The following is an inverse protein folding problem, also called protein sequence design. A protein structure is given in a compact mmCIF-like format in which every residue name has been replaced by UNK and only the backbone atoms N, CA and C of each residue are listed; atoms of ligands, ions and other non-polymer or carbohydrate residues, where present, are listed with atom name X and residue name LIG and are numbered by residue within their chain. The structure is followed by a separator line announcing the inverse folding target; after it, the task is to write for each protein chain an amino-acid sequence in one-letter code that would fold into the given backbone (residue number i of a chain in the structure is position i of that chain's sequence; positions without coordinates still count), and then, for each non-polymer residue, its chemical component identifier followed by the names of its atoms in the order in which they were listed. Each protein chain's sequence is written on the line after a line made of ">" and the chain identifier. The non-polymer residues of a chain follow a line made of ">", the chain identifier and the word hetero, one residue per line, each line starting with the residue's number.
data_IF_221256738001
#
_entry.id   IF_221256738001
#
_cell.length_a   1.000
_cell.length_b   1.000
_cell.length_c   1.000
_cell.angle_alpha   90.00
_cell.angle_beta   90.00
_cell.angle_gamma   90.00
#
_symmetry.space_group_name_H-M   'P 1'
#
loop_
_entity.id
_entity.type
_entity.pdbx_description
1 polymer ?
#
# COMPACT_ATOMS: atom_id res chain seq x y z
N UNK A 1 5.57 19.38 -4.22
CA UNK A 1 6.93 19.26 -4.32
C UNK A 1 7.56 19.67 -5.54
N UNK A 2 6.55 19.40 -6.88
CA UNK A 2 6.43 19.45 -7.98
C UNK A 2 6.79 21.06 -8.14
N UNK A 3 5.84 21.89 -7.53
CA UNK A 3 5.51 23.40 -8.00
C UNK A 3 7.04 23.96 -7.46
N UNK A 4 8.17 23.31 -6.10
CA UNK A 4 8.74 23.95 -5.46
C UNK A 4 10.16 23.71 -6.61
N UNK A 5 10.07 22.31 -7.40
CA UNK A 5 11.20 21.57 -8.18
C UNK A 5 11.17 22.85 -9.56
N UNK A 6 9.95 22.71 -10.13
CA UNK A 6 9.88 23.84 -11.25
C UNK A 6 10.14 25.35 -10.90
N UNK A 7 9.79 25.67 -9.41
CA UNK A 7 10.52 26.97 -9.18
C UNK A 7 12.04 27.17 -8.97
N UNK A 8 12.51 26.11 -8.02
CA UNK A 8 13.88 25.65 -8.36
C UNK A 8 14.70 26.09 -9.81
N UNK A 9 13.76 25.07 -10.78
CA UNK A 9 14.30 24.82 -11.95
C UNK A 9 14.58 26.21 -12.84
N UNK A 10 13.10 27.37 -13.00
CA UNK A 10 12.87 28.40 -13.42
C UNK A 10 14.15 29.25 -12.94
N UNK A 11 14.02 28.98 -11.25
CA UNK A 11 15.18 30.33 -10.73
C UNK A 11 16.78 29.93 -11.02
N UNK A 12 16.95 28.84 -11.37
CA UNK A 12 18.31 28.25 -11.81
C UNK A 12 18.20 29.12 -13.72
N UNK A 13 17.65 29.00 -13.91
CA UNK A 13 17.43 29.01 -15.32
C UNK A 13 17.50 30.89 -15.60
N UNK A 14 16.90 31.34 -14.69
CA UNK A 14 17.05 32.97 -14.65
C UNK A 14 18.31 33.01 -14.05
N UNK A 15 19.18 32.43 -13.29
CA UNK A 15 20.36 33.01 -12.43
C UNK A 15 21.13 32.55 -13.59
N UNK A 16 21.18 31.81 -14.30
CA UNK A 16 22.12 31.29 -15.36
C UNK A 16 21.91 32.28 -16.70
N UNK A 17 20.85 33.01 -16.79
CA UNK A 17 20.88 33.98 -18.09
C UNK A 17 21.29 35.32 -17.55
N UNK A 18 21.47 35.37 -16.30
CA UNK A 18 21.71 36.54 -15.75
C UNK A 18 23.12 36.32 -15.73
N UNK A 19 23.68 35.03 -15.39
CA UNK A 19 25.84 34.86 -15.20
C UNK A 19 26.35 35.25 -16.56
N UNK A 20 25.47 34.89 -17.76
CA UNK A 20 25.94 34.44 -19.03
C UNK A 20 25.58 36.10 -19.57
N UNK A 21 24.88 36.92 -19.10
CA UNK A 21 24.92 37.99 -19.81
C UNK A 21 26.07 39.63 -18.91
N UNK A 22 26.06 39.01 -17.16
CA UNK A 22 27.42 39.42 -16.76
C UNK A 22 28.64 39.05 -17.14
N UNK A 23 28.61 37.74 -17.48
CA UNK A 23 30.35 37.13 -18.17
C UNK A 23 30.46 38.19 -19.51
N UNK A 24 29.10 37.97 -20.27
CA UNK A 24 29.63 38.63 -21.65
C UNK A 24 29.59 40.55 -21.84
N UNK A 25 29.29 41.02 -20.19
CA UNK A 25 29.51 42.31 -19.80
C UNK A 25 30.76 42.67 -19.38
N UNK A 26 31.33 41.51 -18.51
CA UNK A 26 33.00 41.38 -18.33
C UNK A 26 33.82 41.60 -19.27
N UNK A 27 33.58 40.57 -19.91
CA UNK A 27 34.35 40.62 -21.47
C UNK A 27 34.62 41.90 -22.33
N UNK A 28 33.80 43.09 -22.27
CA UNK A 28 33.80 44.12 -22.72
C UNK A 28 34.28 44.98 -22.08
N UNK A 29 34.45 44.58 -20.39
CA UNK A 29 35.51 45.51 -19.34
C UNK A 29 36.70 45.62 -19.05
N UNK A 30 37.41 44.02 -19.31
CA UNK A 30 38.54 43.54 -18.71
C UNK A 30 39.59 43.11 -19.42
N UNK A 31 40.54 43.98 -19.70
CA UNK A 31 41.95 43.00 -19.72
C UNK A 31 42.46 42.47 -18.49
N UNK A 32 42.74 40.83 -18.32
CA UNK A 32 42.84 40.65 -17.61
C UNK A 32 42.30 39.77 -16.27
N UNK A 33 42.52 38.44 -16.95
CA UNK A 33 42.08 37.25 -15.80
C UNK A 33 41.26 37.46 -14.44
N UNK A 34 40.21 36.36 -14.41
CA UNK A 34 40.21 35.33 -13.24
C UNK A 34 38.63 34.56 -13.82
N UNK A 35 38.71 33.22 -14.40
CA UNK A 35 37.74 32.33 -14.93
C UNK A 35 37.09 32.16 -13.17
N UNK A 36 36.31 32.59 -12.79
CA UNK A 36 35.43 31.51 -11.84
C UNK A 36 34.79 31.03 -12.32
N UNK A 37 35.29 29.24 -11.95
CA UNK A 37 34.56 28.61 -12.47
C UNK A 37 32.80 28.54 -12.78
N UNK A 38 31.84 28.61 -13.40
CA UNK A 38 30.85 28.31 -12.87
C UNK A 38 30.31 26.88 -12.71
N UNK A 39 29.54 26.39 -11.99
CA UNK A 39 28.82 25.15 -11.95
C UNK A 39 28.49 24.65 -13.10
N UNK A 40 29.04 23.62 -13.29
CA UNK A 40 28.87 22.67 -14.52
C UNK A 40 27.32 22.35 -14.97
N UNK A 41 26.61 22.15 -15.74
CA UNK A 41 25.33 21.45 -15.82
C UNK A 41 25.13 20.27 -15.16
N UNK A 42 26.27 19.64 -15.53
CA UNK A 42 26.66 18.32 -15.33
C UNK A 42 26.46 17.90 -13.48
N UNK A 43 27.07 18.82 -12.89
CA UNK A 43 26.43 19.46 -11.21
C UNK A 43 25.45 19.00 -10.55
N UNK A 44 24.23 19.65 -11.64
CA UNK A 44 22.96 20.07 -11.12
C UNK A 44 22.02 19.19 -11.81
N UNK A 45 22.47 18.54 -12.89
CA UNK A 45 21.81 17.23 -13.14
C UNK A 45 21.91 16.38 -12.38
N UNK A 46 23.00 16.28 -11.75
CA UNK A 46 23.49 15.36 -10.67
C UNK A 46 22.55 14.85 -9.70
N UNK A 47 22.54 16.75 -9.05
CA UNK A 47 21.77 17.30 -7.94
C UNK A 47 20.25 16.84 -8.10
N UNK A 48 19.54 17.41 -9.41
CA UNK A 48 18.39 16.66 -9.75
C UNK A 48 17.73 14.90 -9.81
N UNK A 49 18.74 14.31 -10.32
CA UNK A 49 18.44 12.58 -10.21
C UNK A 49 19.17 12.12 -9.25
N UNK A 50 19.69 12.91 -7.92
CA UNK A 50 19.62 12.60 -6.75
C UNK A 50 18.24 12.97 -5.82
N UNK A 51 17.46 14.13 -6.05
CA UNK A 51 16.47 14.14 -5.93
C UNK A 51 15.18 13.52 -6.13
N UNK A 52 15.10 12.91 -7.22
CA UNK A 52 14.49 11.84 -8.14
C UNK A 52 14.53 10.39 -7.20
N UNK A 53 16.04 10.49 -7.23
CA UNK A 53 16.06 9.12 -6.14
C UNK A 53 15.50 8.65 -5.10
N UNK A 54 15.93 9.77 -4.38
CA UNK A 54 15.38 10.18 -2.77
C UNK A 54 13.51 10.27 -2.73
N UNK A 55 12.98 11.01 -3.99
CA UNK A 55 11.57 10.74 -4.23
C UNK A 55 10.60 9.39 -4.13
N UNK A 56 11.77 8.82 -5.30
CA UNK A 56 11.31 7.13 -5.63
C UNK A 56 11.59 6.38 -4.25
N UNK A 57 12.85 6.54 -3.58
CA UNK A 57 12.96 5.44 -2.16
C UNK A 57 11.99 6.15 -1.77
N UNK A 58 11.54 7.19 -1.58
CA UNK A 58 10.64 7.45 -0.23
C UNK A 58 9.03 6.63 -0.16
N UNK A 59 8.54 6.80 -1.55
CA UNK A 59 7.55 6.13 -2.22
C UNK A 59 7.77 4.56 -2.13
N UNK A 60 8.67 3.95 -2.64
CA UNK A 60 8.94 2.75 -2.18
C UNK A 60 8.62 2.42 -0.74
N UNK A 61 9.63 2.74 0.23
CA UNK A 61 9.71 2.63 1.40
C UNK A 61 8.25 2.87 2.13
N UNK A 62 7.16 4.09 1.63
CA UNK A 62 5.93 4.25 1.66
C UNK A 62 5.15 2.59 1.41
N UNK A 63 5.08 2.38 0.81
CA UNK A 63 4.66 0.77 0.65
C UNK A 63 4.86 -0.44 0.87
N UNK A 64 6.35 -0.37 1.34
CA UNK A 64 6.81 -1.22 2.51
C UNK A 64 6.00 -1.05 3.72
N UNK A 65 6.00 -0.33 4.32
CA UNK A 65 5.27 0.44 5.34
C UNK A 65 4.20 0.05 5.09
N UNK A 66 2.86 0.12 4.24
CA UNK A 66 1.86 0.12 4.14
C UNK A 66 2.08 -1.96 4.20
N UNK A 67 2.53 -2.29 3.38
CA UNK A 67 2.68 -3.78 3.58
C UNK A 67 2.52 -4.56 4.96
N UNK A 68 3.85 -3.80 5.27
CA UNK A 68 4.27 -4.63 7.13
C UNK A 68 3.10 -4.16 7.89
N UNK A 69 2.43 -3.37 8.17
CA UNK A 69 0.77 -2.82 8.51
C UNK A 69 -0.05 -3.79 8.28
N UNK A 70 -0.46 -3.96 7.43
CA UNK A 70 -0.84 -4.84 6.51
C UNK A 70 -0.92 -6.18 7.10
N UNK A 71 0.32 -6.74 6.91
CA UNK A 71 0.62 -8.19 7.43
C UNK A 71 1.00 -8.76 8.32
N UNK A 72 1.19 -7.14 9.76
CA UNK A 72 1.31 -7.59 10.85
C UNK A 72 0.16 -7.52 11.58
N UNK A 73 -0.84 -6.41 10.98
CA UNK A 73 -2.07 -6.97 11.67
C UNK A 73 -2.75 -8.15 11.41
N UNK A 74 -2.51 -8.97 10.61
CA UNK A 74 -3.08 -9.99 10.42
C UNK A 74 -2.57 -11.05 10.46
N UNK A 75 -1.46 -11.20 10.60
CA UNK A 75 -0.51 -12.79 10.66
C UNK A 75 0.19 -12.80 11.96
N UNK A 76 0.17 -11.18 12.83
CA UNK A 76 0.51 -11.25 13.74
C UNK A 76 -0.24 -10.90 15.07
N UNK A 77 -0.92 -9.74 14.87
CA UNK A 77 -2.12 -8.97 15.98
C UNK A 77 -3.24 -10.31 15.93
N UNK A 78 -3.73 -10.71 14.90
CA UNK A 78 -5.25 -11.11 14.71
C UNK A 78 -4.75 -12.44 14.39
N UNK A 79 -3.82 -12.98 14.28
CA UNK A 79 -3.23 -14.37 14.18
C UNK A 79 -4.28 -15.83 14.78
N UNK A 80 -4.76 -15.28 16.01
CA UNK A 80 -4.92 -16.67 16.87
C UNK A 80 -6.54 -16.61 16.64
N UNK A 81 -7.41 -15.69 16.34
CA UNK A 81 -8.67 -15.51 15.75
C UNK A 81 -8.89 -16.24 14.13
N UNK A 82 -7.58 -15.35 13.30
CA UNK A 82 -7.96 -15.49 11.69
C UNK A 82 -7.25 -17.14 11.40
N UNK A 83 -6.18 -17.13 11.68
CA UNK A 83 -5.13 -18.15 11.34
C UNK A 83 -5.63 -19.99 12.34
N UNK A 84 -5.69 -19.79 13.64
CA UNK A 84 -5.92 -20.85 14.71
C UNK A 84 -7.36 -21.09 14.93
N UNK A 85 -8.27 -19.89 14.88
CA UNK A 85 -9.51 -20.07 15.34
C UNK A 85 -10.82 -20.48 14.34
N UNK A 86 -10.75 -20.26 13.19
CA UNK A 86 -11.27 -19.96 11.89
C UNK A 86 -11.80 -21.32 11.70
N UNK A 87 -12.82 -22.00 11.19
CA UNK A 87 -12.98 -23.27 10.82
C UNK A 87 -12.46 -24.22 11.90
N UNK A 88 -11.80 -24.07 13.13
CA UNK A 88 -11.46 -24.78 13.17
C UNK A 88 -12.29 -25.97 14.00
N UNK A 89 -12.29 -27.56 14.16
CA UNK A 89 -13.22 -28.05 14.72
C UNK A 89 -13.94 -28.74 13.36
N UNK A 90 -14.83 -27.71 13.01
CA UNK A 90 -15.89 -27.45 11.89
C UNK A 90 -15.91 -25.90 11.74
N UNK A 91 -16.66 -26.09 10.13
CA UNK A 91 -17.00 -24.60 9.82
C UNK A 91 -17.97 -23.57 10.46
N UNK A 92 -19.42 -24.42 10.80
CA UNK A 92 -20.18 -24.44 11.87
C UNK A 92 -20.05 -23.63 13.01
N UNK A 93 -19.06 -24.69 13.72
CA UNK A 93 -19.13 -23.79 15.17
C UNK A 93 -17.59 -22.78 15.32
N UNK A 94 -17.44 -22.51 14.50
CA UNK A 94 -16.00 -21.51 14.39
C UNK A 94 -15.80 -20.54 13.17
N UNK A 95 -17.10 -19.81 12.62
CA UNK A 95 -17.48 -18.96 11.83
C UNK A 95 -16.57 -17.42 12.00
N UNK A 96 -16.56 -16.89 10.31
CA UNK A 96 -15.67 -15.53 10.64
C UNK A 96 -16.22 -14.30 11.67
N UNK A 97 -17.36 -14.77 11.90
CA UNK A 97 -17.73 -13.60 13.44
C UNK A 97 -16.88 -13.57 14.44
N UNK A 98 -16.05 -14.35 14.57
CA UNK A 98 -15.27 -14.20 16.12
C UNK A 98 -14.28 -13.15 15.57
N UNK A 99 -13.32 -12.89 14.30
CA UNK A 99 -13.20 -12.50 13.96
C UNK A 99 -13.23 -10.76 13.85
N UNK A 100 -14.45 -10.86 13.16
CA UNK A 100 -14.96 -9.30 12.68
C UNK A 100 -14.56 -8.20 13.26
N UNK A 101 -15.09 -8.05 14.42
CA UNK A 101 -14.94 -7.42 15.63
C UNK A 101 -13.94 -6.86 16.06
N UNK A 102 -12.68 -7.68 15.50
CA UNK A 102 -11.46 -7.22 16.15
C UNK A 102 -10.58 -6.58 15.17
N UNK A 103 -11.02 -7.05 13.87
CA UNK A 103 -10.22 -6.19 12.53
C UNK A 103 -11.21 -5.16 12.63
N UNK A 104 -12.42 -4.63 12.88
CA UNK A 104 -13.19 -3.59 12.97
C UNK A 104 -12.18 -2.54 14.16
N UNK A 105 -11.88 -3.21 15.32
CA UNK A 105 -11.16 -2.55 16.04
C UNK A 105 -9.95 -2.02 15.22
N UNK A 106 -9.23 -2.83 14.82
CA UNK A 106 -7.64 -2.55 14.28
C UNK A 106 -8.02 -1.80 13.12
N UNK A 107 -8.71 -1.39 12.08
CA UNK A 107 -9.34 -0.37 11.09
C UNK A 107 -9.13 0.56 12.14
N UNK A 108 -10.01 0.54 13.21
CA UNK A 108 -10.34 1.98 13.54
C UNK A 108 -9.10 2.85 14.01
N UNK A 109 -8.45 2.09 14.99
CA UNK A 109 -7.35 2.02 15.41
C UNK A 109 -6.19 2.58 14.75
N UNK A 110 -5.95 2.42 13.35
CA UNK A 110 -5.17 2.27 12.12
C UNK A 110 -5.53 3.54 11.50
N UNK A 111 -6.64 4.04 11.31
CA UNK A 111 -7.08 4.84 10.22
C UNK A 111 -7.29 6.01 11.23
N UNK A 112 -7.33 6.04 12.69
CA UNK A 112 -6.75 7.49 14.03
C UNK A 112 -5.63 7.61 13.81
N UNK A 113 -4.45 6.73 13.36
CA UNK A 113 -3.14 7.40 13.28
C UNK A 113 -2.34 7.70 11.75
N UNK A 114 -3.30 7.18 10.85
CA UNK A 114 -2.91 7.42 9.79
C UNK A 114 -3.51 8.77 9.19
N UNK A 115 -2.70 9.37 8.27
CA UNK A 115 -3.23 10.55 6.90
C UNK A 115 -4.13 9.76 6.32
N UNK A 116 -5.00 10.72 6.34
CA UNK A 116 -6.27 10.56 5.43
C UNK A 116 -5.83 10.23 3.82
N UNK A 117 -4.98 11.07 3.15
CA UNK A 117 -4.45 10.55 2.17
C UNK A 117 -3.81 8.92 1.84
N UNK A 118 -3.44 8.49 2.96
CA UNK A 118 -2.85 6.60 3.18
C UNK A 118 -3.79 5.86 3.84
N UNK A 119 -5.51 6.42 3.69
CA UNK A 119 -5.93 5.52 4.57
C UNK A 119 -6.68 4.74 3.93
N UNK A 120 -7.18 4.41 2.79
CA UNK A 120 -7.51 3.62 1.59
C UNK A 120 -6.51 2.56 1.41
N UNK A 121 -5.44 3.39 1.26
CA UNK A 121 -4.20 2.29 0.71
C UNK A 121 -3.99 1.46 2.10
N UNK A 122 -3.64 1.73 3.03
CA UNK A 122 -3.94 1.46 4.60
C UNK A 122 -4.70 -0.23 4.56
N UNK A 123 -5.96 0.47 4.30
CA UNK A 123 -6.87 -0.24 4.14
C UNK A 123 -7.14 -1.34 3.63
N UNK A 124 -6.71 -1.04 2.31
CA UNK A 124 -6.41 -1.94 1.01
C UNK A 124 -5.56 -3.14 1.66
N UNK A 125 -4.06 -2.94 1.97
CA UNK A 125 -3.17 -3.40 2.58
C UNK A 125 -3.83 -4.70 3.88
N UNK A 126 -4.51 -3.91 4.57
CA UNK A 126 -5.17 -4.97 5.48
C UNK A 126 -6.28 -6.30 5.09
N UNK A 127 -6.79 -5.44 3.72
CA UNK A 127 -7.86 -6.68 3.18
C UNK A 127 -7.56 -7.42 2.62
N UNK A 128 -6.44 -6.58 1.88
CA UNK A 128 -5.27 -8.11 0.76
C UNK A 128 -4.62 -9.24 2.01
N UNK A 129 -4.29 -8.92 2.88
CA UNK A 129 -3.43 -10.05 3.67
C UNK A 129 -4.33 -10.72 4.84
N UNK A 130 -6.04 -10.20 4.86
CA UNK A 130 -6.59 -11.26 4.55
C UNK A 130 -7.28 -12.15 4.23
N UNK A 131 -6.99 -11.66 2.76
CA UNK A 131 -7.53 -12.77 1.45
C UNK A 131 -6.44 -13.52 1.75
N UNK A 132 -4.77 -12.79 2.02
CA UNK A 132 -3.73 -14.15 1.82
C UNK A 132 -4.29 -15.04 3.08
N UNK A 133 -4.58 -14.77 4.20
CA UNK A 133 -4.81 -15.48 5.65
C UNK A 133 -5.87 -16.55 5.63
N UNK A 134 -6.91 -16.00 4.93
CA UNK A 134 -8.40 -16.87 4.82
C UNK A 134 -7.66 -17.59 3.62
N UNK A 135 -7.27 -17.58 2.67
CA UNK A 135 -6.52 -18.69 1.42
C UNK A 135 -5.94 -19.54 2.30
N UNK A 136 -5.41 -19.29 3.37
CA UNK A 136 -4.26 -20.48 4.18
C UNK A 136 -4.94 -21.14 4.49
N UNK A 137 -6.13 -20.47 5.42
CA UNK A 137 -6.63 -21.35 6.32
C UNK A 137 -7.43 -22.55 5.27
N UNK A 138 -8.09 -21.71 4.34
CA UNK A 138 -8.85 -23.20 3.26
C UNK A 138 -7.92 -24.03 2.99
N UNK A 139 -6.36 -23.42 2.36
CA UNK A 139 -5.25 -24.27 1.63
C UNK A 139 -4.35 -25.44 2.67
N UNK A 140 -4.17 -24.58 3.43
CA UNK A 140 -2.85 -25.61 4.24
C UNK A 140 -3.04 -25.09 5.73
N UNK A 141 -4.32 -24.74 6.59
CA UNK A 141 -5.11 -24.90 7.56
C UNK A 141 -4.67 -25.98 8.43
N UNK A 142 -4.17 -26.95 8.10
CA UNK A 142 -3.41 -27.75 9.02
C UNK A 142 -4.60 -29.29 9.44
N UNK A 143 -4.10 -29.97 10.44
CA UNK A 143 -5.26 -31.37 10.55
C UNK A 143 -6.50 -30.92 11.28
N UNK A 144 -6.78 -29.69 11.59
CA UNK A 144 -7.67 -29.51 12.59
C UNK A 144 -9.16 -28.87 12.23
N UNK A 145 -9.18 -28.90 10.61
CA UNK A 145 -9.53 -28.31 9.25
C UNK A 145 -9.91 -29.60 8.41
N UNK A 146 -11.11 -29.76 8.60
CA UNK A 146 -11.90 -31.08 7.22
C UNK A 146 -13.01 -30.43 6.71
N UNK A 147 -13.15 -29.99 5.56
CA UNK A 147 -14.18 -29.49 5.02
C UNK A 147 -14.56 -30.25 3.65
N UNK A 148 -16.30 -29.66 4.27
CA UNK A 148 -17.20 -30.94 3.37
C UNK A 148 -17.58 -29.95 1.66
N UNK A 149 -18.66 -31.06 1.16
CA UNK A 149 -19.42 -29.59 0.27
C UNK A 149 -20.33 -29.23 0.80
N UNK A 150 -21.14 -29.21 2.24
CA UNK A 150 -22.01 -28.38 2.91
C UNK A 150 -21.34 -27.51 3.34
N UNK A 151 -19.91 -27.20 3.17
CA UNK A 151 -19.40 -26.07 4.55
C UNK A 151 -19.54 -25.12 3.62
N UNK A 152 -19.22 -25.51 2.16
CA UNK A 152 -19.25 -24.07 1.40
C UNK A 152 -19.84 -22.91 0.96
N UNK A 153 -21.11 -23.36 1.48
CA UNK A 153 -22.41 -22.03 1.33
C UNK A 153 -21.91 -21.11 2.72
N UNK A 154 -21.37 -21.93 4.09
CA UNK A 154 -21.33 -21.21 5.23
C UNK A 154 -19.53 -20.16 5.02
N UNK A 155 -18.73 -20.61 3.89
CA UNK A 155 -18.08 -19.96 3.84
C UNK A 155 -17.81 -19.12 2.76
N UNK A 156 -18.80 -19.36 2.00
CA UNK A 156 -19.31 -18.10 1.20
C UNK A 156 -19.84 -16.95 1.68
N UNK A 157 -20.44 -17.13 2.78
CA UNK A 157 -21.09 -16.12 3.49
C UNK A 157 -20.02 -15.34 4.48
N UNK A 158 -19.06 -16.32 4.53
CA UNK A 158 -18.07 -15.52 5.51
C UNK A 158 -17.20 -14.43 5.08
N UNK A 159 -17.10 -15.44 3.13
CA UNK A 159 -16.15 -14.56 2.79
C UNK A 159 -16.65 -13.11 2.09
N UNK A 160 -18.41 -13.56 2.03
CA UNK A 160 -19.18 -12.32 2.17
C UNK A 160 -18.94 -11.27 3.04
N UNK A 161 -19.34 -11.48 4.16
CA UNK A 161 -18.99 -10.58 6.02
C UNK A 161 -17.76 -10.40 5.34
N UNK A 162 -16.81 -10.85 5.27
CA UNK A 162 -15.61 -9.68 5.22
C UNK A 162 -15.30 -9.09 4.28
N UNK A 163 -16.00 -9.02 2.88
CA UNK A 163 -15.88 -8.16 1.89
C UNK A 163 -16.94 -6.98 2.16
N UNK A 164 -18.21 -7.11 2.64
CA UNK A 164 -19.09 -6.29 3.17
C UNK A 164 -18.05 -5.12 4.01
N UNK A 165 -17.92 -5.81 5.26
CA UNK A 165 -16.87 -4.81 6.27
C UNK A 165 -15.92 -4.11 5.79
N UNK A 166 -15.22 -4.34 4.32
CA UNK A 166 -14.20 -3.60 4.27
C UNK A 166 -15.12 -2.53 3.21
N UNK A 167 -15.99 -3.16 1.95
CA UNK A 167 -16.82 -1.67 1.72
C UNK A 167 -17.56 -0.88 2.84
N UNK A 168 -17.99 -1.19 3.74
CA UNK A 168 -18.25 -0.45 4.90
C UNK A 168 -19.54 0.37 4.29
N UNK A 169 -20.43 -0.30 3.70
CA UNK A 169 -22.09 0.53 3.28
C UNK A 169 -21.51 1.47 2.28
N UNK A 170 -20.30 1.63 1.37
CA UNK A 170 -19.62 2.60 0.37
C UNK A 170 -19.04 3.59 0.94
N UNK A 171 -18.67 3.47 2.35
CA UNK A 171 -17.45 4.66 3.08
C UNK A 171 -16.20 3.68 2.92
N UNK A 172 -15.94 2.51 2.61
CA UNK A 172 -14.73 1.55 2.90
C UNK A 172 -14.03 2.01 1.11
N UNK A 173 -13.32 0.59 0.64
CA UNK A 173 -13.13 0.88 -0.30
C UNK A 173 -13.81 0.15 -1.50
N UNK A 174 -13.84 0.81 -2.86
CA UNK A 174 -14.24 0.23 -3.92
C UNK A 174 -14.70 -0.80 -4.39
N UNK A 175 -16.21 -1.09 -4.05
CA UNK A 175 -16.45 -2.68 -4.74
C UNK A 175 -16.00 -3.39 -5.87
N UNK A 176 -15.11 -2.81 -7.08
CA UNK A 176 -14.50 -3.37 -7.72
C UNK A 176 -13.04 -4.01 -7.39
N UNK A 177 -12.37 -3.03 -6.46
CA UNK A 177 -10.81 -3.14 -5.96
C UNK A 177 -11.53 -4.60 -4.96
N UNK A 178 -12.19 -4.76 -3.80
CA UNK A 178 -12.68 -5.66 -3.17
C UNK A 178 -12.72 -6.76 -3.99
N UNK A 179 -13.71 -7.06 -5.05
CA UNK A 179 -13.80 -8.45 -5.65
C UNK A 179 -12.88 -8.27 -6.45
N UNK A 180 -12.32 -7.81 -7.19
CA UNK A 180 -10.74 -8.33 -7.87
C UNK A 180 -9.76 -9.29 -6.65
N UNK A 181 -9.10 -8.41 -5.40
CA UNK A 181 -8.72 -8.97 -4.35
C UNK A 181 -9.04 -10.14 -3.67
N UNK A 182 -10.59 -10.66 -3.55
CA UNK A 182 -11.18 -11.21 -3.35
C UNK A 182 -11.49 -13.04 -4.29
N UNK A 183 -11.06 -12.24 -5.56
CA UNK A 183 -11.39 -13.60 -6.49
C UNK A 183 -10.74 -14.58 -6.52
N UNK A 184 -9.49 -14.83 -6.02
CA UNK A 184 -9.06 -16.30 -5.85
C UNK A 184 -9.36 -17.09 -4.37
N UNK A 185 -9.99 -16.31 -3.70
CA UNK A 185 -10.69 -16.85 -2.39
C UNK A 185 -11.85 -17.28 -2.92
N UNK A 186 -12.57 -17.06 -3.17
CA UNK A 186 -14.26 -17.16 -4.40
C UNK A 186 -13.43 -18.37 -5.79
N UNK A 187 -12.74 -18.02 -6.29
CA UNK A 187 -12.49 -19.25 -6.78
C UNK A 187 -11.69 -20.62 -6.05
N UNK A 188 -11.53 -20.80 -5.24
CA UNK A 188 -11.08 -21.59 -4.09
C UNK A 188 -11.93 -22.34 -3.65
N UNK A 189 -13.21 -21.04 -3.29
CA UNK A 189 -14.33 -21.63 -2.78
C UNK A 189 -15.23 -22.52 -3.48
N UNK A 190 -15.53 -22.06 -4.77
CA UNK A 190 -16.25 -22.70 -6.03
C UNK A 190 -15.88 -24.24 -6.22
N UNK A 191 -13.96 -24.21 -6.21
CA UNK A 191 -13.42 -25.49 -6.51
C UNK A 191 -13.81 -26.46 -5.52
N UNK A 192 -14.41 -26.77 -4.13
CA UNK A 192 -14.86 -27.47 -2.82
C UNK A 192 -16.32 -28.49 -3.34
N UNK A 193 -16.98 -27.39 -4.82
CA UNK A 193 -18.16 -27.89 -5.46
C UNK A 193 -18.46 -28.55 -6.62
N UNK A 194 -16.96 -28.26 -6.99
CA UNK A 194 -16.65 -28.82 -8.70
C UNK A 194 -16.67 -30.67 -8.38
N UNK A 195 -17.77 -31.60 -9.09
CA UNK A 195 -18.15 -32.31 -8.69
C UNK A 195 -16.84 -33.31 -10.43
#
# INVERSE_FOLDING_TARGET
>A
LDTIEEGIKQSWVDVQSAVGLLDYLSCMTSEGATSKSSPSDESIDELFTIFDDVRRTAVNITDTILNFIGTRAVFWDMRDLLLFSLYRTSVESARMEIFIPTIEQVLDQVCDLIVDVLRDRVVLRVFQACMEGFIWVLLDGGPSRAFLETDVNLMKDDLAMLKDLFIAEGQGLPSDVIEKEAKLAQQILDLYVLK
#
